data_IF_430506745768
#
_entry.id   IF_430506745768
#
_cell.length_a   1.000
_cell.length_b   1.000
_cell.length_c   1.000
_cell.angle_alpha   90.00
_cell.angle_beta   90.00
_cell.angle_gamma   90.00
#
_symmetry.space_group_name_H-M   'P 1'
#
loop_
_entity.id
_entity.type
_entity.pdbx_description
1 polymer ?
#
# COMPACT_ATOMS: atom_id res chain seq x y z
N UNK A 1 4.76 8.21 -13.64
CA UNK A 1 4.62 6.49 -13.02
C UNK A 1 5.61 6.15 -13.19
N UNK A 2 6.36 5.59 -12.24
CA UNK A 2 7.33 4.32 -12.64
C UNK A 2 7.37 3.51 -13.68
N UNK A 3 6.27 2.58 -13.21
CA UNK A 3 6.08 1.27 -14.22
C UNK A 3 4.87 1.67 -14.50
N UNK A 4 5.23 1.29 -16.05
CA UNK A 4 3.22 1.39 -17.02
C UNK A 4 2.57 0.58 -16.57
N UNK A 5 2.70 -0.40 -16.14
CA UNK A 5 1.90 -1.79 -16.10
C UNK A 5 0.72 -1.70 -14.65
N UNK A 6 1.19 -0.67 -14.24
CA UNK A 6 0.54 -0.39 -12.63
C UNK A 6 0.08 1.54 -12.66
N UNK A 7 -1.09 1.26 -11.59
CA UNK A 7 -1.74 2.48 -11.12
C UNK A 7 -1.43 3.36 -10.46
N UNK A 8 -0.34 2.68 -8.86
CA UNK A 8 0.31 3.80 -7.95
C UNK A 8 1.43 2.70 -7.95
N UNK A 9 2.76 2.97 -8.83
CA UNK A 9 3.82 2.72 -8.23
C UNK A 9 4.84 4.21 -8.84
N UNK A 10 5.16 4.15 -7.15
CA UNK A 10 6.10 5.53 -6.79
C UNK A 10 6.88 5.51 -5.46
N UNK A 11 7.35 6.79 -5.77
CA UNK A 11 8.96 6.79 -4.31
C UNK A 11 7.44 7.21 -3.13
N UNK A 12 7.97 6.98 -2.24
CA UNK A 12 6.77 7.64 -1.00
C UNK A 12 7.32 8.53 -0.59
N UNK A 13 8.96 8.48 -0.30
CA UNK A 13 10.08 9.70 -0.20
C UNK A 13 10.28 10.72 -1.76
N UNK A 14 10.55 11.74 -1.60
CA UNK A 14 10.68 13.04 -3.08
C UNK A 14 12.02 11.96 -3.09
N UNK A 15 12.41 12.14 -4.29
CA UNK A 15 13.98 12.29 -5.21
C UNK A 15 14.45 10.62 -4.52
N UNK A 16 14.03 10.09 -3.48
CA UNK A 16 14.77 8.88 -3.17
C UNK A 16 13.72 7.25 -3.51
N UNK A 17 14.70 6.73 -3.90
CA UNK A 17 14.30 5.51 -4.12
C UNK A 17 14.51 4.36 -3.62
N UNK A 18 14.59 4.72 -2.16
CA UNK A 18 14.51 3.67 -0.95
C UNK A 18 13.25 2.47 -1.48
N UNK A 19 12.43 3.65 -0.94
CA UNK A 19 10.93 3.14 -0.57
C UNK A 19 9.88 3.32 -2.05
N UNK A 20 9.46 2.28 -2.25
CA UNK A 20 8.42 2.25 -3.64
C UNK A 20 7.18 1.12 -3.20
N UNK A 21 5.72 2.38 -3.24
CA UNK A 21 4.59 2.08 -2.93
C UNK A 21 3.87 1.24 -4.21
N UNK A 22 3.37 0.61 -4.63
CA UNK A 22 2.51 -0.04 -5.60
C UNK A 22 0.87 -0.58 -5.77
N UNK A 23 0.61 -0.70 -6.35
CA UNK A 23 -0.45 -1.89 -6.51
C UNK A 23 0.01 -3.20 -7.19
N UNK A 24 -1.18 -4.35 -7.40
CA UNK A 24 -0.40 -5.81 -7.68
C UNK A 24 0.32 -5.16 -9.08
N UNK A 25 1.72 -5.84 -9.18
CA UNK A 25 2.06 -5.99 -10.38
C UNK A 25 2.40 -7.22 -11.14
N UNK A 26 1.00 -7.76 -11.33
CA UNK A 26 1.05 -8.74 -12.05
C UNK A 26 0.90 -8.71 -13.58
N UNK A 27 0.92 -7.51 -14.43
CA UNK A 27 1.22 -7.49 -15.86
C UNK A 27 2.48 -7.21 -16.37
N UNK A 28 3.59 -7.20 -15.33
CA UNK A 28 5.23 -6.37 -15.47
C UNK A 28 5.70 -6.84 -16.79
N UNK A 29 6.15 -6.09 -18.20
CA UNK A 29 7.28 -6.19 -18.78
C UNK A 29 8.60 -6.82 -18.72
N UNK A 30 9.25 -7.21 -19.65
CA UNK A 30 10.68 -7.57 -18.72
C UNK A 30 11.41 -6.25 -18.79
N UNK A 31 11.31 -5.27 -19.35
CA UNK A 31 12.02 -3.92 -19.38
C UNK A 31 11.68 -3.58 -17.84
N UNK A 32 10.18 -3.30 -17.34
CA UNK A 32 10.00 -3.19 -16.08
C UNK A 32 10.91 -3.91 -15.02
N UNK A 33 10.91 -5.27 -15.41
CA UNK A 33 11.50 -6.50 -14.39
C UNK A 33 13.29 -5.90 -14.20
N UNK A 34 13.65 -5.50 -15.60
CA UNK A 34 15.20 -4.87 -15.83
C UNK A 34 15.10 -3.61 -14.88
N UNK A 35 14.32 -2.78 -15.20
CA UNK A 35 14.34 -1.42 -14.47
C UNK A 35 14.22 -1.59 -13.01
N UNK A 36 13.57 -2.46 -12.18
CA UNK A 36 13.82 -2.62 -10.87
C UNK A 36 14.83 -3.61 -10.56
N UNK A 37 15.62 -4.04 -11.18
CA UNK A 37 17.02 -4.37 -11.05
C UNK A 37 18.33 -3.71 -11.28
N UNK A 38 18.08 -2.76 -12.10
CA UNK A 38 18.98 -1.87 -12.41
C UNK A 38 19.16 -0.94 -11.49
N UNK A 39 17.66 -0.26 -10.42
CA UNK A 39 17.25 0.62 -9.70
C UNK A 39 17.69 -0.67 -8.10
N UNK A 40 18.46 -1.22 -8.41
CA UNK A 40 18.51 -2.37 -7.10
C UNK A 40 16.99 -2.56 -6.05
N UNK A 41 16.28 -2.48 -6.81
CA UNK A 41 14.80 -3.19 -6.40
C UNK A 41 14.43 -4.44 -5.85
N UNK A 42 15.48 -5.08 -5.31
CA UNK A 42 15.33 -6.21 -4.97
C UNK A 42 14.74 -7.32 -4.11
N UNK A 43 14.25 -6.13 -3.08
CA UNK A 43 13.39 -6.59 -1.98
C UNK A 43 11.82 -6.44 -2.45
N UNK A 44 11.02 -7.89 -2.54
CA UNK A 44 9.49 -7.44 -2.72
C UNK A 44 8.42 -8.18 -1.67
N UNK A 45 7.59 -7.25 -1.05
CA UNK A 45 7.07 -7.21 0.18
C UNK A 45 5.53 -7.27 -0.46
N UNK A 46 4.62 -8.52 -0.48
CA UNK A 46 3.22 -8.59 -0.91
C UNK A 46 2.35 -8.31 0.40
N UNK A 47 1.42 -7.34 0.72
CA UNK A 47 0.88 -7.37 1.77
C UNK A 47 -0.69 -8.09 1.46
N UNK A 48 -0.91 -8.82 0.41
CA UNK A 48 -2.37 -9.50 0.03
C UNK A 48 -2.20 -10.65 0.93
N UNK A 49 -3.43 -11.22 0.86
CA UNK A 49 -3.60 -12.64 1.49
C UNK A 49 -3.14 -13.45 0.36
N UNK A 50 -3.67 -15.09 0.42
CA UNK A 50 -3.10 -16.29 -0.73
C UNK A 50 -4.12 -16.44 -1.84
N UNK A 51 -5.39 -15.95 -0.90
CA UNK A 51 -6.18 -15.82 -1.92
C UNK A 51 -6.20 -14.89 -3.60
N UNK A 52 -6.48 -13.58 -2.63
CA UNK A 52 -5.92 -12.52 -3.81
C UNK A 52 -4.94 -12.68 -4.52
N UNK A 53 -3.26 -13.25 -4.01
CA UNK A 53 -2.24 -13.81 -5.02
C UNK A 53 -2.48 -14.69 -5.65
N UNK A 54 -2.92 -15.99 -5.23
CA UNK A 54 -4.02 -16.64 -6.61
C UNK A 54 -4.66 -16.31 -7.55
N UNK A 55 -5.50 -15.30 -7.65
CA UNK A 55 -6.36 -14.21 -8.92
C UNK A 55 -5.64 -13.70 -9.08
N UNK A 56 -4.96 -13.03 -8.84
CA UNK A 56 -3.57 -12.33 -9.43
C UNK A 56 -2.07 -12.15 -9.09
N UNK A 57 -1.78 -13.41 -9.86
CA UNK A 57 -0.20 -13.62 -10.03
C UNK A 57 0.81 -12.69 -10.13
N UNK A 58 1.97 -12.17 -9.09
CA UNK A 58 3.00 -11.14 -9.40
C UNK A 58 4.14 -12.57 -10.11
N UNK A 59 4.62 -11.95 -10.80
CA UNK A 59 5.83 -12.89 -12.08
C UNK A 59 7.36 -12.72 -11.11
N UNK A 60 7.34 -11.69 -10.42
CA UNK A 60 8.25 -11.79 -9.40
C UNK A 60 8.93 -12.93 -8.03
N UNK A 61 7.05 -13.29 -7.51
CA UNK A 61 7.15 -14.30 -6.77
C UNK A 61 8.06 -15.40 -7.38
N UNK A 62 8.25 -15.87 -8.85
CA UNK A 62 9.11 -17.22 -8.51
C UNK A 62 10.17 -16.71 -9.56
N UNK A 63 10.96 -15.30 -9.74
CA UNK A 63 12.23 -14.74 -10.00
C UNK A 63 12.98 -15.10 -9.10
N UNK A 64 13.68 -15.70 -8.79
CA UNK A 64 15.52 -15.96 -8.13
C UNK A 64 16.12 -14.72 -7.86
N UNK A 65 16.18 -13.24 -8.80
CA UNK A 65 16.70 -12.39 -8.54
C UNK A 65 16.18 -11.48 -7.21
N UNK A 66 15.02 -11.79 -7.03
CA UNK A 66 14.19 -11.10 -6.18
C UNK A 66 13.85 -11.82 -4.93
N UNK A 67 14.35 -11.12 -3.96
CA UNK A 67 13.94 -11.77 -2.05
C UNK A 67 12.70 -11.01 -2.19
N UNK A 68 11.42 -12.09 -2.07
CA UNK A 68 9.99 -11.61 -2.05
C UNK A 68 9.30 -12.43 -0.90
N UNK A 69 8.73 -11.13 -0.03
CA UNK A 69 8.20 -11.91 1.00
C UNK A 69 6.38 -11.23 0.92
N UNK A 70 5.91 -12.67 1.28
CA UNK A 70 4.58 -12.33 1.64
C UNK A 70 3.89 -12.43 2.99
N UNK A 71 3.82 -11.00 3.51
CA UNK A 71 3.47 -10.84 4.59
C UNK A 71 1.71 -10.01 4.20
N UNK A 72 0.65 -10.61 4.67
CA UNK A 72 0.03 -10.38 4.63
C UNK A 72 -1.42 -9.65 5.50
N UNK A 73 -1.34 -7.83 5.43
CA UNK A 73 -1.68 -7.27 6.21
C UNK A 73 -3.16 -7.65 6.86
N UNK A 74 -3.02 -8.01 8.26
CA UNK A 74 -4.05 -8.15 9.08
C UNK A 74 -5.93 -7.31 8.60
N UNK A 75 -6.59 -7.75 8.65
CA UNK A 75 -8.08 -8.00 8.49
C UNK A 75 -8.01 -6.07 7.37
N UNK A 76 -6.99 -5.93 6.47
CA UNK A 76 -6.85 -4.93 4.83
C UNK A 76 -7.77 -5.75 4.06
N UNK A 77 -8.82 -6.72 4.26
CA UNK A 77 -9.02 -6.80 2.65
C UNK A 77 -10.59 -7.09 2.88
N UNK A 78 -11.37 -6.31 3.84
CA UNK A 78 -12.49 -5.88 3.81
C UNK A 78 -12.93 -4.51 3.59
N UNK A 79 -13.85 -4.48 2.86
CA UNK A 79 -14.68 -2.78 2.91
C UNK A 79 -15.19 -2.70 3.82
N UNK A 80 -15.06 -1.71 4.54
CA UNK A 80 -15.71 -0.99 5.67
C UNK A 80 -17.61 -1.20 5.33
N UNK A 81 -17.93 -1.54 6.48
CA UNK A 81 -19.28 -0.96 6.22
C UNK A 81 -20.00 0.32 6.15
N UNK A 82 -19.31 0.87 6.35
CA UNK A 82 -19.93 2.81 6.60
C UNK A 82 -18.42 3.28 6.35
N UNK A 83 -18.57 4.92 5.87
CA UNK A 83 -17.63 6.05 5.70
C UNK A 83 -16.61 6.10 7.22
N UNK A 84 -17.26 6.02 8.34
CA UNK A 84 -17.03 6.34 9.73
C UNK A 84 -16.13 5.12 9.81
N UNK A 85 -16.46 3.84 9.45
CA UNK A 85 -15.82 2.75 10.12
C UNK A 85 -14.22 2.36 9.09
N UNK A 86 -14.05 3.40 8.28
CA UNK A 86 -13.06 3.35 7.40
C UNK A 86 -11.01 3.82 7.82
N UNK A 87 -11.40 4.69 8.77
CA UNK A 87 -10.47 5.10 9.79
C UNK A 87 -10.09 3.76 10.95
N UNK A 88 -11.20 3.46 11.39
CA UNK A 88 -10.79 2.19 12.42
C UNK A 88 -10.38 1.05 11.50
N UNK A 89 -11.08 0.92 10.47
CA UNK A 89 -10.73 -0.20 9.38
C UNK A 89 -8.42 -0.45 9.24
N UNK A 90 -8.30 0.53 8.99
CA UNK A 90 -7.00 1.18 9.45
C UNK A 90 -6.22 1.31 10.81
N UNK A 91 -6.68 1.60 11.60
CA UNK A 91 -6.58 1.12 12.68
C UNK A 91 -6.35 -0.17 13.30
N UNK A 92 -7.10 -1.17 13.19
CA UNK A 92 -7.52 -2.54 13.16
C UNK A 92 -6.36 -3.48 12.41
N UNK A 93 -5.42 -2.48 11.29
CA UNK A 93 -4.20 -3.48 10.49
C UNK A 93 -3.09 -3.30 11.47
N UNK A 94 -3.43 -2.24 12.66
CA UNK A 94 -1.76 -2.42 13.44
C UNK A 94 -1.70 -3.21 14.43
N UNK A 95 -1.12 -3.92 13.97
CA UNK A 95 -0.72 -5.12 15.05
C UNK A 95 0.57 -5.95 15.18
N UNK A 96 0.62 -6.72 15.93
CA UNK A 96 2.08 -7.40 15.82
C UNK A 96 3.00 -7.77 14.58
N UNK A 97 2.13 -8.01 13.56
CA UNK A 97 2.51 -8.23 11.71
C UNK A 97 3.01 -7.50 11.41
N UNK A 98 1.88 -6.25 11.75
CA UNK A 98 2.47 -5.08 10.81
C UNK A 98 3.49 -4.56 11.38
N UNK A 99 4.33 -4.66 12.96
CA UNK A 99 5.43 -4.29 13.08
C UNK A 99 6.39 -5.10 12.42
N UNK A 100 6.09 -6.17 11.91
CA UNK A 100 7.19 -7.22 11.13
C UNK A 100 7.12 -6.67 10.11
N UNK A 101 6.10 -6.39 9.07
CA UNK A 101 6.22 -5.76 7.85
C UNK A 101 7.22 -4.70 8.40
N UNK A 102 6.72 -3.86 8.93
CA UNK A 102 7.50 -2.27 8.97
C UNK A 102 8.77 -2.46 9.17
N UNK A 103 9.56 -3.63 9.70
CA UNK A 103 11.07 -4.06 10.18
C UNK A 103 12.07 -4.52 9.00
N UNK A 104 10.68 -5.51 8.09
CA UNK A 104 11.24 -6.30 6.97
C UNK A 104 11.62 -5.20 5.88
N UNK A 105 10.58 -4.19 5.68
CA UNK A 105 10.90 -2.94 4.89
C UNK A 105 12.01 -2.13 5.23
N UNK A 106 11.65 -1.86 6.73
CA UNK A 106 13.06 -0.56 6.90
C UNK A 106 14.49 -1.30 6.98
N UNK A 107 14.34 -2.71 7.35
CA UNK A 107 15.99 -2.88 7.22
C UNK A 107 16.31 -3.36 6.22
N UNK A 108 15.60 -3.97 5.01
CA UNK A 108 15.86 -4.52 3.80
C UNK A 108 17.46 -3.92 3.28
N UNK A 109 18.05 -4.67 2.88
CA UNK A 109 19.48 -4.83 1.84
C UNK A 109 19.86 -3.83 0.99
N UNK A 110 18.43 -4.09 0.35
CA UNK A 110 18.15 -3.20 -1.55
C UNK A 110 17.13 -2.90 -1.17
N UNK A 111 16.58 -1.75 -2.15
CA UNK A 111 15.66 -0.38 -2.17
C UNK A 111 14.24 -1.84 -2.37
N UNK A 112 13.17 -1.78 -1.57
CA UNK A 112 12.24 -2.34 -1.28
C UNK A 112 10.84 -1.53 -2.39
N UNK A 113 10.31 -2.45 -3.34
CA UNK A 113 8.87 -2.38 -3.38
C UNK A 113 8.04 -3.08 -2.65
N UNK A 114 6.66 -2.44 -1.99
CA UNK A 114 5.41 -3.00 -1.50
C UNK A 114 4.20 -3.05 -1.68
N UNK A 115 3.32 -3.62 -1.83
CA UNK A 115 2.08 -3.58 -2.74
C UNK A 115 1.20 -4.51 -2.02
N UNK A 116 -0.21 -4.08 -2.21
CA UNK A 116 -1.20 -4.72 -1.68
C UNK A 116 -2.48 -4.94 -3.77
N UNK A 117 -3.20 -5.23 -3.53
CA UNK A 117 -4.23 -5.57 -4.89
C UNK A 117 -4.39 -4.21 -5.63
N UNK A 118 -4.89 -2.90 -4.81
CA UNK A 118 -5.23 -1.51 -5.44
C UNK A 118 -4.14 -0.51 -5.15
N UNK A 119 -3.54 -0.88 -4.00
CA UNK A 119 -2.28 0.11 -3.46
C UNK A 119 -2.40 1.06 -3.14
N UNK A 120 -3.96 1.01 -2.44
CA UNK A 120 -4.94 2.04 -1.86
C UNK A 120 -4.66 1.60 -0.27
N UNK A 121 -5.53 0.95 0.78
CA UNK A 121 -5.34 1.03 1.89
C UNK A 121 -4.07 0.13 3.32
N UNK A 122 -3.78 -1.02 2.66
CA UNK A 122 -2.94 -1.70 3.19
C UNK A 122 -1.63 -0.99 2.67
N UNK A 123 -1.29 -0.67 1.24
CA UNK A 123 -0.33 -0.06 1.30
C UNK A 123 0.10 1.08 2.22
N UNK A 124 -1.41 1.94 1.99
CA UNK A 124 -1.20 3.46 2.23
C UNK A 124 -0.99 3.16 4.22
N UNK A 125 -1.05 2.91 4.68
CA UNK A 125 -1.45 2.42 6.61
C UNK A 125 -0.01 2.05 6.31
N UNK A 126 0.73 0.85 5.57
CA UNK A 126 2.43 0.94 5.38
C UNK A 126 3.12 1.83 5.21
N UNK A 127 2.64 2.54 3.95
CA UNK A 127 3.30 3.60 3.72
C UNK A 127 3.51 4.77 4.91
N UNK A 128 1.99 5.41 5.29
CA UNK A 128 1.98 6.36 6.33
C UNK A 128 2.66 6.11 7.81
N UNK A 129 2.97 4.67 8.41
CA UNK A 129 3.77 4.46 9.41
C UNK A 129 4.96 4.63 9.01
N UNK A 130 6.05 4.03 7.75
CA UNK A 130 7.24 4.17 7.16
C UNK A 130 7.41 6.19 7.78
N UNK A 131 6.48 6.66 6.96
CA UNK A 131 6.70 8.55 6.98
C UNK A 131 6.98 9.06 8.04
N UNK A 132 5.87 8.40 8.81
CA UNK A 132 6.00 9.14 10.12
C UNK A 132 7.06 8.49 11.24
N UNK A 133 7.66 7.33 10.97
CA UNK A 133 8.81 7.06 11.41
C UNK A 133 10.26 7.68 11.04
N UNK A 134 10.16 7.99 9.79
CA UNK A 134 11.03 8.92 8.85
C UNK A 134 11.25 10.39 9.31
N UNK A 135 10.02 11.18 10.24
CA UNK A 135 9.84 12.06 11.10
C UNK A 135 8.96 12.96 9.46
N UNK A 136 8.40 12.48 8.66
CA UNK A 136 7.42 13.18 7.83
C UNK A 136 6.43 13.95 8.36
N UNK A 137 6.26 15.29 8.00
CA UNK A 137 4.99 15.44 8.70
C UNK A 137 3.24 15.09 8.44
N UNK A 138 2.40 15.36 8.60
CA UNK A 138 0.88 14.58 8.38
C UNK A 138 0.79 14.72 7.13
N UNK A 139 1.49 16.34 6.80
CA UNK A 139 0.60 16.68 5.79
C UNK A 139 1.40 16.31 4.46
N UNK A 140 2.24 15.89 4.34
CA UNK A 140 3.15 15.54 3.34
C UNK A 140 2.33 13.84 3.27
N UNK A 141 2.15 12.95 4.32
CA UNK A 141 1.85 11.66 4.25
C UNK A 141 0.29 11.65 3.71
N UNK A 142 -0.44 12.90 3.90
CA UNK A 142 -1.69 13.08 3.30
C UNK A 142 -1.63 12.91 2.09
N UNK A 143 -1.15 14.00 1.32
CA UNK A 143 -0.74 14.37 0.44
C UNK A 143 -0.36 13.05 -0.73
N UNK A 144 0.79 11.98 0.16
CA UNK A 144 1.21 10.61 -0.92
C UNK A 144 -0.14 9.97 -0.81
N UNK A 145 -0.96 10.01 0.09
CA UNK A 145 -1.81 8.65 0.32
C UNK A 145 -3.07 9.20 -0.86
N UNK A 146 -3.23 10.82 -1.15
CA UNK A 146 -4.32 11.30 -1.75
C UNK A 146 -4.24 11.26 -2.97
N UNK A 147 -2.72 11.19 -3.50
CA UNK A 147 -2.37 10.64 -4.82
C UNK A 147 -3.31 9.57 -5.57
N UNK A 148 -3.57 8.49 -4.45
CA UNK A 148 -3.75 7.07 -5.13
C UNK A 148 -5.52 7.39 -5.75
N UNK A 149 -6.09 8.45 -4.92
CA UNK A 149 -7.74 8.84 -5.64
C UNK A 149 -7.40 8.95 -7.27
N UNK A 150 -6.33 10.29 -7.46
CA UNK A 150 -6.56 10.52 -8.88
C UNK A 150 -6.29 9.32 -9.89
N UNK A 151 -5.05 8.15 -9.23
CA UNK A 151 -4.70 7.00 -9.60
C UNK A 151 -5.46 6.25 -10.06
N UNK A 152 -6.80 5.89 -9.20
CA UNK A 152 -7.76 5.23 -9.23
C UNK A 152 -9.25 5.62 -10.04
N UNK A 153 -9.03 6.73 -10.33
CA UNK A 153 -10.38 7.42 -10.26
C UNK A 153 -11.75 6.59 -11.38
N UNK A 154 -11.10 5.90 -12.23
CA UNK A 154 -11.43 5.64 -13.84
C UNK A 154 -12.10 3.96 -12.53
N UNK A 155 -11.55 3.48 -12.18
CA UNK A 155 -11.38 1.99 -11.57
C UNK A 155 -12.57 2.05 -10.65
N UNK A 156 -12.40 3.52 -9.71
CA UNK A 156 -13.77 3.38 -8.06
C UNK A 156 -14.71 4.10 -8.48
N UNK A 157 -14.67 4.36 -10.16
CA UNK A 157 -15.99 4.77 -10.83
C UNK A 157 -16.97 3.24 -11.40
N UNK A 158 -15.77 3.02 -11.60
CA UNK A 158 -16.29 1.20 -12.55
C UNK A 158 -16.88 0.47 -11.23
N UNK A 159 -15.95 0.30 -10.14
CA UNK A 159 -16.86 -0.75 -9.46
C UNK A 159 -17.41 -0.40 -8.76
N UNK A 160 -17.87 1.17 -8.16
CA UNK A 160 -19.25 1.31 -7.71
C UNK A 160 -20.07 1.50 -8.91
N UNK A 161 -20.26 1.46 -9.96
CA UNK A 161 -21.19 1.40 -11.16
C UNK A 161 -21.37 -0.54 -10.50
N UNK A 162 -20.54 -1.13 -10.65
CA UNK A 162 -20.62 -2.97 -10.87
C UNK A 162 -21.67 -3.14 -9.02
N UNK A 163 -20.84 -2.88 -8.16
CA UNK A 163 -21.54 -2.61 -6.75
C UNK A 163 -22.57 -1.59 -6.38
N UNK A 164 -23.09 -1.01 -6.83
CA UNK A 164 -24.24 -0.17 -6.28
C UNK A 164 -24.54 -0.08 -4.71
N UNK A 165 -24.92 -1.02 -4.41
CA UNK A 165 -24.54 -1.04 -3.19
C UNK A 165 -23.74 -0.74 -1.78
N UNK A 166 -22.57 -0.45 -2.02
CA UNK A 166 -21.36 0.26 -1.86
C UNK A 166 -21.31 1.74 -1.76
N UNK A 167 -21.45 2.07 -0.74
CA UNK A 167 -20.76 3.68 -1.16
C UNK A 167 -19.79 4.13 -1.69
N UNK A 168 -19.57 4.99 -2.84
CA UNK A 168 -18.51 5.03 -3.70
C UNK A 168 -17.41 5.79 -2.54
N UNK A 169 -17.77 6.49 -1.40
CA UNK A 169 -17.18 7.42 -0.52
C UNK A 169 -16.26 6.29 0.41
N UNK A 170 -16.90 5.00 0.68
CA UNK A 170 -16.35 4.06 1.94
C UNK A 170 -14.73 3.40 0.75
N UNK A 171 -15.18 3.74 -0.25
CA UNK A 171 -13.73 2.99 -1.47
C UNK A 171 -13.05 4.34 -1.53
N UNK A 172 -13.32 5.56 -1.74
CA UNK A 172 -12.44 6.31 -2.38
C UNK A 172 -11.82 6.95 -1.24
N UNK A 173 -10.57 7.26 -1.39
CA UNK A 173 -9.69 8.08 -0.64
C UNK A 173 -10.01 9.07 -0.11
N UNK A 174 -9.91 9.69 0.97
CA UNK A 174 -10.12 10.78 1.65
C UNK A 174 -9.05 11.08 2.77
N UNK A 175 -8.78 11.98 2.85
CA UNK A 175 -7.81 12.70 3.60
C UNK A 175 -8.59 12.16 5.53
N UNK A 176 -9.30 12.94 5.56
CA UNK A 176 -10.02 12.39 6.92
C UNK A 176 -9.63 10.92 7.45
N UNK A 177 -9.72 10.18 6.74
CA UNK A 177 -9.92 8.64 7.11
C UNK A 177 -7.85 8.86 7.11
N UNK A 178 -6.92 8.98 6.77
CA UNK A 178 -5.45 9.44 6.90
C UNK A 178 -5.33 10.23 8.13
N UNK A 179 -5.70 11.29 8.10
CA UNK A 179 -5.65 12.31 9.48
C UNK A 179 -5.90 11.45 10.56
N UNK A 180 -7.52 10.80 11.06
CA UNK A 180 -8.02 9.94 11.71
C UNK A 180 -7.04 8.95 12.30
N UNK A 181 -6.18 8.00 11.07
CA UNK A 181 -5.60 7.28 11.32
C UNK A 181 -4.03 7.69 12.06
N UNK A 182 -3.52 8.70 11.55
CA UNK A 182 -2.59 9.67 12.35
C UNK A 182 -2.44 10.26 13.46
N UNK A 183 -3.57 10.49 13.95
CA UNK A 183 -3.87 11.20 15.08
C UNK A 183 -3.76 9.71 16.19
N UNK A 184 -4.77 8.93 15.60
CA UNK A 184 -4.32 7.62 16.54
C UNK A 184 -3.15 7.31 16.46
N UNK A 185 -2.18 6.74 15.40
CA UNK A 185 -0.82 6.64 15.49
C UNK A 185 0.24 7.25 16.33
N UNK A 186 -0.10 8.68 16.77
CA UNK A 186 0.74 9.51 17.43
C UNK A 186 0.27 9.78 18.93
N UNK A 187 -1.04 8.84 19.22
CA UNK A 187 -1.82 9.52 20.67
C UNK A 187 -2.73 8.54 20.79
N UNK A 188 -3.08 7.33 20.46
CA UNK A 188 -3.85 6.88 20.85
C UNK A 188 -3.05 5.01 21.20
N UNK A 189 -2.10 4.52 21.16
CA UNK A 189 -1.11 3.85 21.38
C UNK A 189 -1.73 3.48 23.14
N UNK A 190 -1.66 4.68 23.97
CA UNK A 190 -1.45 4.53 24.86
C UNK A 190 -2.72 4.47 25.73
N UNK A 191 -3.64 4.29 25.18
CA UNK A 191 -5.47 4.12 25.63
C UNK A 191 -5.71 2.10 25.31
N UNK A 192 -5.06 1.43 24.71
CA UNK A 192 -5.16 0.29 24.79
C UNK A 192 -4.74 -0.89 25.76
#
# INVERSE_FOLDING_TARGET
MLLETTKNTRYILTDCVRYIRSDVPNNLTDEEVDWLISNNICTIVDLREDEERQQKKCRLLEDNRFCYYCMPVTGGNMIPDSVEEVSKSYINMVDDNMFQIIDTIINAKTNVMYFCNAGKDRTGVVSAIILHKLGMNDDYIVEDYMKTKENLKDALESFARQCPQIDINVITPNERYMREFLQWLKYGQDNM
#
